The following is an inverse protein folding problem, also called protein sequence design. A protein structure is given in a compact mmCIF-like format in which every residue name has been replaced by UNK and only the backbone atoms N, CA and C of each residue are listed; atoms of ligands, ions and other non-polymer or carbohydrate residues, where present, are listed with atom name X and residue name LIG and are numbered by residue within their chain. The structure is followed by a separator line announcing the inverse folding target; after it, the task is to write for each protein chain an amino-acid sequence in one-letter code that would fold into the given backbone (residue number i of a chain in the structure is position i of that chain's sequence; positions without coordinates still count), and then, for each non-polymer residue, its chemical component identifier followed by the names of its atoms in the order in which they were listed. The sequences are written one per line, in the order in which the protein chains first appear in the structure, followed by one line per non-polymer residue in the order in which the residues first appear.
data_IF_309605204399
#
_entry.id   IF_309605204399
#
_cell.length_a   1.000
_cell.length_b   1.000
_cell.length_c   1.000
_cell.angle_alpha   90.00
_cell.angle_beta   90.00
_cell.angle_gamma   90.00
#
_symmetry.space_group_name_H-M   'P 1'
#
loop_
_entity.id
_entity.type
_entity.pdbx_description
1 polymer ?
#
# COMPACT_ATOMS: atom_id res chain seq x y z
N UNK A 1 15.11 -3.31 -4.94
CA UNK A 1 13.75 -3.30 -4.81
C UNK A 1 12.98 -2.38 -5.55
N UNK A 2 11.54 -2.55 -5.89
CA UNK A 2 10.95 -1.47 -6.71
C UNK A 2 9.24 -1.58 -6.15
N UNK A 3 8.86 -0.55 -5.68
CA UNK A 3 6.99 -0.57 -5.95
C UNK A 3 5.68 -0.18 -7.02
N UNK A 4 5.15 -1.01 -6.14
CA UNK A 4 3.81 -1.36 -6.86
C UNK A 4 3.02 -0.09 -5.83
N UNK A 5 2.48 0.55 -6.04
CA UNK A 5 1.19 1.37 -5.92
C UNK A 5 -0.10 1.24 -6.85
N UNK A 6 -1.07 0.56 -5.89
CA UNK A 6 -2.32 0.02 -6.08
C UNK A 6 -3.37 1.28 -6.19
N UNK A 7 -3.73 1.76 -7.08
CA UNK A 7 -4.73 2.93 -7.16
C UNK A 7 -5.76 2.09 -8.41
N UNK A 8 -6.27 1.30 -8.48
CA UNK A 8 -7.22 0.86 -9.31
C UNK A 8 -8.63 0.54 -8.96
N UNK A 9 -9.00 0.94 -7.38
CA UNK A 9 -10.12 0.66 -7.00
C UNK A 9 -11.58 1.92 -7.54
N UNK A 10 -12.46 1.57 -7.85
CA UNK A 10 -13.47 2.53 -8.21
C UNK A 10 -14.26 3.60 -7.48
N UNK A 11 -13.72 3.60 -6.23
CA UNK A 11 -14.15 4.51 -5.24
C UNK A 11 -15.60 4.72 -4.37
N UNK A 12 -16.18 3.28 -4.95
CA UNK A 12 -17.83 3.32 -4.50
C UNK A 12 -18.30 4.17 -3.58
N UNK A 13 -17.79 4.03 -2.16
CA UNK A 13 -17.69 4.34 -1.19
C UNK A 13 -17.78 6.08 -1.27
N UNK A 14 -16.61 6.99 -2.28
CA UNK A 14 -16.53 8.27 -1.99
C UNK A 14 -17.76 8.71 -3.28
N UNK A 15 -19.04 8.18 -3.97
CA UNK A 15 -19.44 8.94 -4.52
C UNK A 15 -20.34 10.19 -3.81
N UNK A 16 -20.56 11.27 -4.31
CA UNK A 16 -20.61 11.53 -6.25
C UNK A 16 -19.02 12.05 -6.60
N UNK A 17 -18.44 12.04 -5.74
CA UNK A 17 -16.97 12.36 -6.17
C UNK A 17 -16.00 12.06 -7.01
N UNK A 18 -16.42 10.70 -6.87
CA UNK A 18 -15.34 10.02 -8.01
C UNK A 18 -16.37 9.59 -9.25
N UNK A 19 -17.25 10.47 -9.21
CA UNK A 19 -17.75 10.06 -11.03
C UNK A 19 -16.92 10.38 -12.03
N UNK A 20 -16.00 11.35 -11.72
CA UNK A 20 -15.07 11.74 -12.88
C UNK A 20 -14.23 12.32 -12.43
N UNK A 21 -13.54 11.29 -11.38
CA UNK A 21 -11.86 11.48 -11.15
C UNK A 21 -11.37 10.52 -10.39
N UNK A 22 -10.20 10.18 -10.20
CA UNK A 22 -10.10 9.10 -9.19
C UNK A 22 -9.81 9.26 -7.76
N UNK A 23 -10.30 8.40 -7.04
CA UNK A 23 -10.45 9.06 -5.42
C UNK A 23 -9.10 8.91 -4.75
N UNK A 24 -7.92 8.54 -5.06
CA UNK A 24 -6.84 9.53 -5.17
C UNK A 24 -5.95 10.94 -5.35
N UNK A 25 -6.71 11.02 -6.70
CA UNK A 25 -6.82 12.52 -6.49
C UNK A 25 -7.91 13.20 -6.10
N UNK A 26 -8.46 12.82 -4.99
CA UNK A 26 -9.61 14.18 -4.33
C UNK A 26 -8.36 14.39 -3.47
N UNK A 27 -8.66 16.04 -2.70
CA UNK A 27 -7.94 16.81 -2.59
C UNK A 27 -7.72 16.51 -0.57
N UNK A 28 -6.56 16.29 -0.52
CA UNK A 28 -6.61 16.22 1.24
C UNK A 28 -5.42 17.52 1.77
N UNK A 29 -6.18 17.85 2.24
CA UNK A 29 -5.88 19.46 2.81
C UNK A 29 -5.32 20.04 1.14
N UNK A 30 -4.21 20.54 1.16
CA UNK A 30 -3.47 21.28 0.04
C UNK A 30 -2.84 20.16 -0.95
N UNK A 31 -3.02 18.99 -0.98
CA UNK A 31 -2.34 17.99 -1.94
C UNK A 31 -3.21 16.99 -2.28
N UNK A 32 -3.38 16.20 -3.39
CA UNK A 32 -3.86 14.87 -3.49
C UNK A 32 -3.45 13.90 -2.68
N UNK A 33 -4.46 13.02 -2.65
CA UNK A 33 -3.91 11.42 -1.67
C UNK A 33 -3.03 10.85 -2.07
N UNK A 34 -2.96 10.53 -3.27
CA UNK A 34 -1.40 9.94 -3.91
C UNK A 34 -0.39 10.49 -3.75
N UNK A 35 -0.19 11.99 -3.38
CA UNK A 35 1.28 12.48 -3.34
C UNK A 35 1.52 12.20 -1.61
N UNK A 36 0.79 11.41 -0.91
CA UNK A 36 1.23 11.14 0.62
C UNK A 36 2.14 10.10 0.33
N UNK A 37 1.20 9.00 -0.04
CA UNK A 37 1.50 7.66 -0.52
C UNK A 37 2.83 7.55 -1.61
N UNK A 38 3.16 8.37 -2.47
CA UNK A 38 4.14 8.87 -3.40
C UNK A 38 5.75 8.86 -2.05
N UNK A 39 4.91 10.06 -1.44
CA UNK A 39 6.04 10.65 -0.39
C UNK A 39 6.16 9.77 0.14
N UNK A 40 5.63 8.76 1.29
CA UNK A 40 6.21 7.48 1.77
C UNK A 40 6.93 6.59 1.15
N UNK A 41 6.64 6.06 -0.20
CA UNK A 41 7.36 5.63 -1.18
C UNK A 41 9.05 5.97 -1.46
N UNK A 42 8.98 7.23 -1.31
CA UNK A 42 10.18 8.28 -1.88
C UNK A 42 11.01 8.21 -1.02
N UNK A 43 10.76 8.31 0.41
CA UNK A 43 11.01 8.64 1.91
C UNK A 43 12.00 6.72 1.96
N UNK A 44 11.22 5.97 1.73
CA UNK A 44 11.93 4.88 1.92
C UNK A 44 13.00 4.67 0.94
N UNK A 45 13.46 4.95 -0.02
CA UNK A 45 14.44 5.46 -0.82
C UNK A 45 14.19 4.29 -2.11
N UNK A 46 13.08 4.23 -2.72
CA UNK A 46 12.81 3.29 -3.94
C UNK A 46 12.21 4.33 -5.03
N UNK A 47 12.73 4.10 -6.26
CA UNK A 47 12.55 5.37 -7.23
C UNK A 47 12.01 4.99 -8.46
N UNK A 48 11.87 3.21 -8.49
CA UNK A 48 11.62 2.52 -9.39
C UNK A 48 10.07 2.12 -9.17
N UNK A 49 8.67 2.94 -9.79
CA UNK A 49 7.59 2.85 -8.87
C UNK A 49 6.64 2.58 -10.23
N UNK A 50 5.75 1.09 -9.92
CA UNK A 50 4.43 1.38 -10.83
C UNK A 50 3.31 1.49 -10.32
N UNK A 51 2.73 2.57 -11.10
CA UNK A 51 1.41 3.43 -10.60
C UNK A 51 0.18 2.19 -11.60
N UNK A 52 -0.55 1.15 -10.54
CA UNK A 52 -1.61 0.41 -11.32
C UNK A 52 -3.01 1.40 -11.04
N UNK A 53 -3.88 2.00 -12.21
CA UNK A 53 -4.91 2.32 -12.09
C UNK A 53 -6.13 2.20 -12.91
N UNK A 54 -7.13 2.41 -12.63
CA UNK A 54 -8.34 2.14 -13.65
C UNK A 54 -8.21 3.08 -14.77
N UNK A 55 -9.55 3.45 -15.37
CA UNK A 55 -10.26 4.28 -16.56
C UNK A 55 -9.47 5.69 -16.16
N UNK A 56 -9.24 6.07 -15.23
CA UNK A 56 -8.57 7.55 -14.80
C UNK A 56 -7.09 7.55 -15.02
N UNK A 57 -6.63 6.44 -14.76
CA UNK A 57 -4.70 6.26 -14.99
C UNK A 57 -4.47 8.07 -16.13
N UNK A 58 -5.01 7.98 -17.00
CA UNK A 58 -4.62 9.53 -17.15
C UNK A 58 -4.52 10.16 -16.45
N UNK A 59 -5.80 10.79 -15.61
CA UNK A 59 -5.35 11.78 -14.84
C UNK A 59 -4.26 11.79 -13.73
N UNK A 60 -3.99 10.60 -13.38
CA UNK A 60 -2.54 10.15 -12.36
C UNK A 60 -1.61 10.56 -12.69
N UNK A 61 -1.80 10.18 -14.48
CA UNK A 61 -0.26 10.29 -14.95
C UNK A 61 -0.04 12.04 -15.48
N UNK A 62 -1.02 12.82 -15.63
CA UNK A 62 -0.76 14.18 -15.53
C UNK A 62 -0.39 14.76 -14.43
N UNK A 63 -0.94 14.06 -13.45
CA UNK A 63 -0.69 14.74 -12.29
C UNK A 63 1.20 14.45 -11.82
N UNK A 64 1.12 13.19 -11.41
CA UNK A 64 2.38 12.66 -11.39
C UNK A 64 3.72 13.09 -12.17
N UNK A 65 3.15 12.33 -13.67
CA UNK A 65 4.34 13.09 -14.87
C UNK A 65 5.28 12.13 -14.90
N UNK A 66 6.25 12.26 -15.42
CA UNK A 66 7.60 11.30 -14.90
C UNK A 66 7.99 10.67 -13.77
N UNK A 67 7.51 11.23 -13.07
CA UNK A 67 8.17 11.15 -11.80
C UNK A 67 9.44 12.53 -11.14
N UNK A 68 9.98 12.18 -10.32
CA UNK A 68 11.33 13.42 -10.09
C UNK A 68 12.46 12.66 -10.56
N UNK A 69 13.24 13.70 -10.36
CA UNK A 69 14.78 13.21 -11.40
C UNK A 69 15.26 12.12 -10.57
N UNK A 70 15.69 11.31 -11.16
CA UNK A 70 16.26 10.12 -11.22
C UNK A 70 15.31 8.67 -10.58
N UNK A 71 14.07 9.12 -10.82
CA UNK A 71 12.88 7.93 -10.96
C UNK A 71 12.26 7.32 -11.72
N UNK A 72 11.78 6.59 -12.03
CA UNK A 72 11.20 6.04 -13.05
C UNK A 72 9.84 5.23 -12.91
N UNK A 73 8.98 6.19 -13.31
CA UNK A 73 7.46 5.50 -13.28
C UNK A 73 6.74 4.71 -14.18
N UNK A 74 6.34 3.81 -13.94
CA UNK A 74 5.68 2.86 -15.05
C UNK A 74 4.10 3.18 -15.17
N UNK A 75 3.35 3.55 -15.73
CA UNK A 75 1.64 3.37 -15.75
C UNK A 75 1.18 2.25 -16.32
N UNK A 76 0.02 1.51 -15.40
CA UNK A 76 -0.18 0.40 -16.08
C UNK A 76 -1.97 0.53 -15.81
N UNK A 77 -2.59 -0.19 -16.85
CA UNK A 77 -4.33 0.30 -16.97
C UNK A 77 -4.77 -0.96 -16.21
N UNK A 78 -5.51 -1.12 -15.40
CA UNK A 78 -6.87 -2.24 -14.89
C UNK A 78 -8.33 -1.82 -15.39
N UNK A 79 -8.38 -2.15 -16.72
CA UNK A 79 -9.20 -2.03 -17.69
C UNK A 79 -10.82 -2.13 -17.19
N UNK A 80 -10.89 -3.41 -16.30
CA UNK A 80 -11.80 -4.59 -15.51
C UNK A 80 -11.48 -4.93 -14.22
N UNK A 81 -11.74 -4.47 -13.02
CA UNK A 81 -11.63 -4.96 -11.78
C UNK A 81 -11.82 -6.32 -11.53
N UNK A 82 -11.30 -7.28 -12.16
CA UNK A 82 -10.68 -8.82 -12.09
C UNK A 82 -9.98 -8.92 -10.57
N UNK A 83 -10.06 -8.54 -9.69
CA UNK A 83 -9.26 -8.60 -8.23
C UNK A 83 -7.85 -8.12 -8.49
N UNK A 84 -7.34 -8.25 -6.84
CA UNK A 84 -5.88 -7.84 -6.98
C UNK A 84 -4.94 -8.37 -7.39
N UNK A 85 -5.53 -10.02 -7.39
CA UNK A 85 -4.49 -10.74 -8.84
C UNK A 85 -4.51 -10.30 -9.67
N UNK A 86 -5.38 -9.80 -10.52
CA UNK A 86 -5.20 -8.80 -11.73
C UNK A 86 -4.46 -8.11 -12.08
N UNK A 87 -4.95 -6.98 -10.85
CA UNK A 87 -3.91 -5.68 -10.96
C UNK A 87 -2.60 -6.00 -10.95
N UNK A 88 -2.35 -7.18 -9.92
CA UNK A 88 -0.56 -7.36 -9.90
C UNK A 88 0.02 -7.74 -10.78
N UNK A 89 -1.30 -9.14 -11.30
CA UNK A 89 -0.15 -9.90 -12.92
C UNK A 89 -0.19 -8.28 -13.86
N UNK A 90 -0.76 -7.60 -13.97
CA UNK A 90 -0.73 -6.07 -14.80
C UNK A 90 0.90 -5.34 -14.76
N UNK A 91 1.17 -5.30 -13.37
CA UNK A 91 2.74 -5.02 -12.94
C UNK A 91 3.14 -5.84 -13.26
N UNK A 92 3.04 -7.21 -12.94
CA UNK A 92 4.19 -8.09 -12.86
C UNK A 92 5.78 -7.66 -14.10
N UNK A 93 5.10 -7.34 -15.33
CA UNK A 93 6.54 -7.05 -16.25
C UNK A 93 7.55 -5.92 -15.89
N UNK A 94 7.32 -5.17 -14.93
CA UNK A 94 7.67 -4.24 -14.27
C UNK A 94 8.88 -4.48 -13.42
N UNK A 95 8.10 -5.54 -12.22
CA UNK A 95 8.54 -5.63 -11.07
C UNK A 95 9.78 -6.80 -11.01
N UNK A 96 8.63 -8.00 -12.06
CA UNK A 96 9.35 -8.93 -11.27
C UNK A 96 10.54 -9.42 -11.06
N UNK A 97 10.93 -10.60 -10.67
CA UNK A 97 12.30 -10.56 -10.14
C UNK A 97 13.36 -9.60 -8.96
N UNK A 98 12.61 -8.61 -8.66
CA UNK A 98 12.81 -7.73 -7.54
C UNK A 98 12.09 -7.85 -6.39
N UNK A 99 12.65 -7.36 -5.09
CA UNK A 99 11.93 -7.28 -3.95
C UNK A 99 10.74 -6.28 -4.46
N UNK A 100 10.13 -6.34 -3.76
CA UNK A 100 8.69 -5.46 -3.94
C UNK A 100 7.68 -4.88 -2.75
N UNK A 101 8.16 -3.00 -2.93
CA UNK A 101 6.87 -2.42 -1.67
C UNK A 101 5.52 -2.50 -2.58
N UNK A 102 4.45 -2.86 -2.36
CA UNK A 102 3.22 -2.71 -2.37
C UNK A 102 2.61 -2.24 -1.76
N UNK A 103 2.15 -1.13 -1.99
CA UNK A 103 1.18 0.21 -2.08
C UNK A 103 -0.39 0.32 -2.32
N UNK A 104 -1.07 0.17 -1.10
CA UNK A 104 -2.46 1.13 -1.60
C UNK A 104 -2.53 2.22 -1.43
N UNK A 105 -2.94 3.16 -2.71
CA UNK A 105 -3.04 4.38 -2.70
C UNK A 105 -3.45 5.48 -1.90
N UNK A 106 -4.72 4.92 -1.40
CA UNK A 106 -5.74 5.41 -0.19
C UNK A 106 -5.33 5.33 1.20
N UNK A 107 -3.63 4.78 1.36
CA UNK A 107 -3.30 4.34 3.04
C UNK A 107 -2.36 5.26 2.78
N UNK A 108 -2.85 6.40 4.00
CA UNK A 108 -1.95 7.39 4.61
C UNK A 108 -1.80 7.36 5.94
N UNK A 109 0.10 7.21 5.75
CA UNK A 109 0.53 7.01 7.34
C UNK A 109 1.83 8.19 7.57
N UNK A 110 2.45 7.85 8.53
CA UNK A 110 3.55 8.67 9.28
C UNK A 110 4.81 7.49 9.35
N UNK A 111 4.26 5.91 9.11
CA UNK A 111 5.32 5.18 9.81
C UNK A 111 6.26 5.48 8.56
N UNK A 112 7.74 5.47 9.48
CA UNK A 112 9.06 5.25 8.57
C UNK A 112 9.28 3.83 7.86
N UNK A 113 9.06 3.74 6.80
CA UNK A 113 9.60 2.24 6.11
C UNK A 113 11.26 2.48 5.70
N UNK A 114 11.66 3.69 5.49
CA UNK A 114 13.40 3.17 5.36
C UNK A 114 14.34 2.36 5.90
N UNK A 115 14.09 1.98 6.82
CA UNK A 115 15.14 1.05 7.76
C UNK A 115 14.55 -0.35 7.38
N UNK A 116 12.89 -0.79 7.19
CA UNK A 116 12.66 -1.82 6.79
C UNK A 116 13.29 -2.17 5.36
N UNK A 117 13.13 -1.20 4.34
CA UNK A 117 13.28 -1.38 3.41
C UNK A 117 15.17 -1.68 3.16
N UNK A 118 15.83 -0.77 3.75
CA UNK A 118 17.00 -1.25 4.25
C UNK A 118 17.74 -2.34 4.32
N UNK A 119 16.51 -3.45 5.49
CA UNK A 119 16.79 -4.03 6.16
C UNK A 119 16.35 -5.61 4.81
N UNK A 120 15.42 -4.89 3.97
CA UNK A 120 15.15 -5.96 2.98
C UNK A 120 16.19 -5.76 1.79
N UNK A 121 16.50 -4.86 1.46
CA UNK A 121 17.41 -4.70 0.38
C UNK A 121 18.85 -4.88 0.41
N UNK A 122 19.70 -5.09 1.91
CA UNK A 122 20.62 -5.53 2.50
C UNK A 122 21.20 -6.79 2.69
N UNK A 123 20.06 -7.18 3.64
CA UNK A 123 20.31 -8.63 4.36
C UNK A 123 19.84 -9.69 3.77
N UNK A 124 20.30 -10.89 3.15
CA UNK A 124 20.55 -12.05 2.82
C UNK A 124 19.25 -13.00 3.58
N UNK A 125 19.06 -12.37 5.40
CA UNK A 125 18.47 -13.45 6.32
C UNK A 125 17.12 -11.95 6.63
N UNK A 126 16.92 -11.40 5.45
CA UNK A 126 15.12 -10.91 5.87
C UNK A 126 14.20 -11.38 5.76
N UNK A 127 13.23 -11.64 6.43
CA UNK A 127 11.96 -12.03 6.37
C UNK A 127 11.51 -12.33 4.93
N UNK A 128 10.28 -13.27 4.54
CA UNK A 128 9.78 -12.94 3.15
C UNK A 128 9.16 -12.04 3.47
N UNK A 129 8.54 -11.69 3.70
CA UNK A 129 7.66 -10.39 3.78
C UNK A 129 8.16 -9.64 5.06
N UNK A 130 7.47 -8.17 5.58
CA UNK A 130 7.09 -7.61 6.51
C UNK A 130 5.58 -6.63 6.02
N UNK A 131 4.62 -7.02 7.18
CA UNK A 131 3.17 -6.82 6.93
C UNK A 131 3.35 -5.49 7.94
N UNK A 132 2.96 -4.05 7.14
CA UNK A 132 2.85 -2.62 8.53
C UNK A 132 1.29 -3.02 8.70
N UNK A 133 1.48 -2.98 9.73
CA UNK A 133 -0.15 -2.90 10.91
C UNK A 133 -0.11 -2.20 11.97
N UNK A 134 -1.23 -1.84 12.62
CA UNK A 134 -1.59 -0.96 13.79
C UNK A 134 -3.19 -1.75 14.31
N UNK A 135 -2.93 -1.35 16.07
CA UNK A 135 -4.44 -1.19 16.69
C UNK A 135 -5.12 -0.50 16.06
N UNK A 136 -6.74 -0.90 15.80
CA UNK A 136 -7.49 -0.37 15.26
C UNK A 136 -8.82 -0.71 15.83
N UNK A 137 -10.22 0.12 16.00
CA UNK A 137 -11.33 0.13 16.44
C UNK A 137 -12.16 -0.82 15.73
N UNK A 138 -12.28 -0.69 14.68
CA UNK A 138 -13.16 -1.22 13.41
C UNK A 138 -12.60 -2.43 13.05
N UNK A 139 -11.92 -3.47 13.64
CA UNK A 139 -10.85 -4.39 12.75
C UNK A 139 -11.80 -5.26 12.32
N UNK A 140 -13.21 -5.46 11.88
CA UNK A 140 -13.86 -6.16 10.91
C UNK A 140 -13.96 -6.15 9.36
N UNK A 141 -12.97 -4.58 8.94
CA UNK A 141 -12.85 -4.31 8.12
C UNK A 141 -11.39 -4.42 7.32
N UNK A 142 -10.91 -4.64 7.70
CA UNK A 142 -9.43 -4.99 7.94
C UNK A 142 -8.90 -6.81 7.55
N UNK A 143 -8.09 -7.17 7.13
CA UNK A 143 -7.43 -7.78 7.93
C UNK A 143 -6.54 -8.62 9.17
N UNK A 144 -6.83 -9.04 9.95
CA UNK A 144 -6.76 -9.22 11.02
C UNK A 144 -6.15 -10.30 11.59
N UNK A 145 -4.25 -9.69 12.26
CA UNK A 145 -3.35 -10.62 12.97
C UNK A 145 -3.54 -11.14 14.08
N UNK A 146 -3.70 -12.85 13.84
CA UNK A 146 -3.76 -13.42 14.82
C UNK A 146 -2.24 -14.09 15.27
N UNK A 147 -2.68 -13.91 17.10
CA UNK A 147 -1.42 -14.10 17.52
C UNK A 147 -1.57 -15.32 18.60
N UNK A 148 -0.40 -15.81 18.92
CA UNK A 148 -0.51 -17.11 19.91
C UNK A 148 -0.51 -16.77 21.13
N UNK A 149 -0.49 -17.88 22.41
CA UNK A 149 0.32 -16.79 23.27
C UNK A 149 1.58 -16.11 23.79
N UNK A 150 2.70 -16.16 22.86
CA UNK A 150 4.02 -15.94 23.25
C UNK A 150 4.16 -14.39 22.14
N UNK A 151 2.55 -14.23 21.98
CA UNK A 151 2.31 -12.82 20.82
C UNK A 151 2.96 -13.12 19.25
N UNK A 152 3.46 -14.68 19.12
CA UNK A 152 3.77 -14.62 17.47
C UNK A 152 2.94 -14.58 16.96
N UNK A 153 3.38 -14.23 15.64
CA UNK A 153 1.94 -13.93 14.60
C UNK A 153 1.77 -15.21 13.35
N UNK A 154 0.75 -15.90 14.17
CA UNK A 154 0.36 -17.35 13.84
C UNK A 154 -0.49 -17.91 12.07
N UNK A 155 -1.71 -16.25 12.28
CA UNK A 155 -2.41 -16.49 11.05
C UNK A 155 -2.90 -14.72 10.00
N UNK A 156 -3.41 -14.99 9.53
CA UNK A 156 -3.86 -13.70 9.01
C UNK A 156 -5.65 -13.94 8.32
N UNK A 157 -6.66 -13.51 8.96
CA UNK A 157 -8.06 -13.30 8.76
C UNK A 157 -8.58 -12.16 7.62
N UNK A 158 -8.98 -12.58 6.45
CA UNK A 158 -9.78 -11.18 6.05
C UNK A 158 -10.96 -11.07 6.38
N UNK A 159 -11.17 -9.76 6.89
CA UNK A 159 -12.60 -9.03 7.48
C UNK A 159 -13.60 -9.96 8.42
N UNK A 160 -12.96 -10.41 9.36
CA UNK A 160 -13.49 -11.47 10.00
C UNK A 160 -15.35 -11.02 10.50
N UNK A 161 -16.01 -11.35 10.93
CA UNK A 161 -16.95 -11.20 11.79
C UNK A 161 -16.73 -10.76 13.05
N UNK A 162 -16.19 -11.60 13.50
CA UNK A 162 -15.92 -11.74 15.02
C UNK A 162 -14.25 -12.00 15.16
N UNK A 163 -13.55 -10.40 14.83
CA UNK A 163 -12.19 -10.54 15.23
C UNK A 163 -11.50 -11.20 16.49
N UNK A 164 -10.51 -11.61 15.91
CA UNK A 164 -9.48 -12.81 16.92
C UNK A 164 -8.74 -11.46 18.07
N UNK A 165 -8.08 -10.69 17.10
CA UNK A 165 -7.39 -9.28 17.78
C UNK A 165 -7.89 -7.88 17.06
N UNK A 166 -7.39 -6.86 17.44
CA UNK A 166 -7.65 -5.55 17.15
C UNK A 166 -6.42 -5.13 16.23
N UNK A 167 -5.39 -6.29 15.83
CA UNK A 167 -4.38 -5.40 15.32
C UNK A 167 -4.63 -5.95 13.83
N UNK A 168 -5.06 -4.68 13.23
CA UNK A 168 -4.98 -4.47 11.73
C UNK A 168 -4.20 -4.54 10.57
N UNK A 169 -3.83 -5.51 9.80
CA UNK A 169 -2.68 -5.39 8.65
C UNK A 169 -3.37 -4.13 7.67
N UNK A 170 -2.83 -3.25 7.39
CA UNK A 170 -2.40 -1.81 6.86
C UNK A 170 -2.08 -2.33 5.11
N UNK A 171 -2.37 -1.86 4.28
CA UNK A 171 -2.19 -1.63 3.02
C UNK A 171 -0.88 -1.23 2.31
N UNK A 172 -0.31 -1.36 3.36
CA UNK A 172 1.27 -1.91 2.90
C UNK A 172 2.39 -3.16 3.14
N UNK A 173 2.83 -3.38 2.08
CA UNK A 173 3.70 -4.73 2.55
C UNK A 173 5.22 -4.54 2.09
N UNK A 174 5.56 -5.55 2.25
CA UNK A 174 7.24 -5.59 1.65
C UNK A 174 7.07 -6.56 1.38
N UNK A 175 7.71 -7.19 0.39
CA UNK A 175 8.46 -8.78 -0.29
C UNK A 175 9.03 -9.29 -1.34
N UNK A 176 10.12 -10.11 -0.39
CA UNK A 176 11.07 -10.98 -1.03
C UNK A 176 10.63 -11.52 -2.62
N UNK A 177 11.59 -12.02 -3.40
CA UNK A 177 11.41 -11.93 -5.00
C UNK A 177 10.11 -13.35 -5.03
N UNK A 178 10.00 -14.33 -4.01
CA UNK A 178 9.14 -15.65 -3.95
C UNK A 178 7.68 -15.14 -3.96
N UNK A 179 7.24 -13.30 -3.92
CA UNK A 179 6.17 -12.79 -3.78
C UNK A 179 5.22 -13.94 -5.12
N UNK A 180 6.23 -13.20 -6.52
CA UNK A 180 4.78 -14.45 -7.47
C UNK A 180 4.68 -15.30 -7.53
N UNK A 181 5.53 -16.13 -7.39
CA UNK A 181 5.61 -17.85 -6.97
C UNK A 181 4.29 -18.36 -5.97
N UNK A 182 4.51 -17.77 -4.72
CA UNK A 182 3.69 -17.36 -3.72
C UNK A 182 1.69 -16.87 -4.48
N UNK A 183 1.60 -15.91 -5.40
CA UNK A 183 0.50 -15.18 -5.83
C UNK A 183 0.22 -16.42 -6.75
N UNK A 184 0.91 -16.93 -8.06
CA UNK A 184 0.65 -17.73 -8.83
C UNK A 184 -0.27 -19.17 -8.12
N UNK A 185 0.53 -19.79 -6.98
CA UNK A 185 0.21 -20.90 -5.94
C UNK A 185 -1.47 -20.37 -5.50
N UNK A 186 -1.37 -19.34 -4.85
CA UNK A 186 -2.66 -18.91 -4.58
C UNK A 186 -3.77 -18.62 -5.57
N UNK A 187 -3.85 -17.88 -6.42
CA UNK A 187 -4.17 -17.98 -7.69
C UNK A 187 -4.80 -19.36 -8.28
N UNK A 188 -4.19 -20.61 -8.43
CA UNK A 188 -4.21 -21.70 -8.54
C UNK A 188 -5.45 -22.07 -7.41
N UNK A 189 -5.33 -22.34 -6.34
CA UNK A 189 -6.14 -22.54 -5.30
C UNK A 189 -7.71 -22.15 -5.08
N UNK A 190 -7.71 -20.41 -5.47
CA UNK A 190 -8.71 -19.86 -4.80
C UNK A 190 -9.07 -18.78 -6.07
N UNK A 191 -8.92 -19.01 -7.12
CA UNK A 191 -8.55 -18.10 -8.10
C UNK A 191 -9.53 -16.72 -7.86
N UNK A 192 -10.19 -16.18 -8.24
CA UNK A 192 -10.28 -14.69 -8.78
C UNK A 192 -11.01 -14.37 -7.12
N UNK A 193 -11.47 -15.08 -6.25
CA UNK A 193 -11.94 -14.66 -4.89
C UNK A 193 -10.79 -14.17 -3.81
N UNK A 194 -9.37 -14.49 -4.39
CA UNK A 194 -8.01 -14.62 -3.80
C UNK A 194 -8.02 -13.12 -2.56
N UNK A 195 -7.61 -12.82 -1.27
CA UNK A 195 -7.22 -11.31 -1.04
C UNK A 195 -5.84 -11.71 -1.08
N UNK A 196 -5.13 -10.20 -1.09
CA UNK A 196 -3.84 -9.78 -0.32
C UNK A 196 -3.32 -10.55 0.94
N UNK A 197 -4.56 -10.94 1.93
CA UNK A 197 -4.38 -11.41 3.50
C UNK A 197 -3.86 -12.87 2.88
N UNK A 198 -4.59 -13.54 1.72
CA UNK A 198 -4.00 -15.14 1.22
C UNK A 198 -2.59 -15.43 1.29
N UNK A 199 -2.04 -14.53 0.62
CA UNK A 199 -0.59 -14.32 0.13
C UNK A 199 0.24 -14.50 1.18
N UNK A 200 -0.73 -13.16 2.11
CA UNK A 200 0.41 -13.01 3.41
C UNK A 200 0.22 -14.40 4.28
N UNK A 201 -0.70 -15.06 4.51
CA UNK A 201 -0.59 -15.92 5.30
C UNK A 201 0.27 -17.41 4.70
N UNK A 202 0.61 -17.12 3.45
CA UNK A 202 1.87 -17.96 3.34
C UNK A 202 3.13 -18.20 4.08
N UNK A 203 3.37 -16.60 4.22
CA UNK A 203 4.31 -16.02 4.23
C UNK A 203 4.30 -16.35 6.00
N UNK A 204 3.33 -15.96 6.55
CA UNK A 204 3.25 -16.36 8.19
C UNK A 204 3.15 -18.21 8.54
N UNK A 205 2.36 -18.62 7.76
CA UNK A 205 2.75 -20.28 8.19
C UNK A 205 3.93 -20.84 7.37
N UNK A 206 4.59 -20.13 7.12
CA UNK A 206 6.26 -20.92 6.71
C UNK A 206 7.17 -19.61 8.06
N UNK A 207 6.73 -19.06 8.89
CA UNK A 207 7.18 -18.51 9.53
C UNK A 207 8.19 -17.32 8.96
N UNK A 208 8.19 -16.67 8.04
CA UNK A 208 8.99 -16.06 7.16
C UNK A 208 8.32 -14.68 7.30
N UNK A 209 6.94 -14.19 8.08
CA UNK A 209 6.80 -12.93 8.18
C UNK A 209 7.22 -12.39 9.45
N UNK A 210 6.63 -10.92 8.90
CA UNK A 210 7.86 -9.95 10.46
C UNK A 210 6.55 -8.70 10.01
N UNK A 211 5.86 -7.95 11.61
CA UNK A 211 5.11 -7.25 11.64
C UNK A 211 5.58 -5.99 12.05
N UNK A 212 5.79 -4.99 11.27
CA UNK A 212 6.14 -3.46 11.31
C UNK A 212 5.24 -2.74 12.28
N UNK A 213 5.32 -2.31 12.92
CA UNK A 213 4.45 -1.18 13.31
C UNK A 213 5.45 -0.26 14.58
N UNK A 214 4.36 0.99 14.60
CA UNK A 214 4.50 2.20 15.52
C UNK A 214 3.83 2.69 16.18
N UNK A 215 3.60 2.30 17.47
CA UNK A 215 2.56 3.49 18.43
C UNK A 215 2.33 4.83 18.28
N UNK A 216 3.41 5.20 17.67
CA UNK A 216 2.63 6.90 17.82
C UNK A 216 2.61 7.28 16.13
N UNK A 217 2.22 6.04 15.30
CA UNK A 217 2.31 6.62 13.88
C UNK A 217 0.66 6.70 13.64
N UNK A 218 0.39 7.56 12.80
CA UNK A 218 -1.27 7.74 12.08
C UNK A 218 -1.01 6.77 11.16
N UNK A 219 -2.16 6.26 10.63
CA UNK A 219 -2.47 5.27 9.63
C UNK A 219 -4.23 5.19 9.60
N UNK A 220 -4.12 6.19 8.25
CA UNK A 220 -5.80 6.04 8.13
C UNK A 220 -5.77 5.35 6.44
N UNK A 221 -6.87 4.78 6.18
CA UNK A 221 -7.50 4.60 4.88
C UNK A 221 -8.42 5.53 4.18
N UNK A 222 -7.80 6.40 3.53
CA UNK A 222 -8.83 7.81 3.00
C UNK A 222 -9.87 6.84 2.14
N UNK A 223 -10.77 6.15 2.20
CA UNK A 223 -11.63 5.14 1.22
C UNK A 223 -12.85 5.55 1.83
N UNK A 224 -13.18 6.83 2.37
CA UNK A 224 -14.34 7.15 2.91
C UNK A 224 -14.49 8.44 3.18
N UNK A 225 -15.20 9.81 2.88
CA UNK A 225 -15.37 11.04 3.22
C UNK A 225 -15.04 11.47 4.37
N UNK A 226 -15.60 10.44 5.72
CA UNK A 226 -15.31 10.86 6.57
C UNK A 226 -13.99 10.51 7.05
N UNK A 227 -13.17 9.44 6.50
CA UNK A 227 -11.87 9.37 6.59
C UNK A 227 -11.28 10.44 5.87
N UNK A 228 -11.51 10.56 4.47
CA UNK A 228 -10.19 12.09 4.12
C UNK A 228 -10.72 13.14 4.71
N UNK A 229 -11.61 13.23 5.65
CA UNK A 229 -12.06 14.90 6.02
C UNK A 229 -10.85 14.72 7.18
N UNK A 230 -11.15 13.78 8.33
CA UNK A 230 -9.98 12.79 9.58
C UNK A 230 -8.68 13.53 9.12
N UNK A 231 -7.95 12.76 7.76
CA UNK A 231 -7.17 12.86 7.08
C UNK A 231 -6.84 14.53 6.55
N UNK A 232 -7.79 15.36 5.89
CA UNK A 232 -7.52 16.42 6.16
C UNK A 232 -7.06 17.11 6.88
N UNK A 233 -7.55 16.46 8.37
CA UNK A 233 -7.51 17.83 8.75
C UNK A 233 -6.11 17.96 9.79
N UNK A 234 -5.87 16.42 9.79
CA UNK A 234 -4.67 16.19 10.44
C UNK A 234 -3.56 16.82 9.01
N UNK A 235 -3.15 17.12 8.42
CA UNK A 235 -2.60 17.61 7.84
C UNK A 235 -2.49 19.19 7.35
N UNK A 236 -3.69 19.76 7.75
CA UNK A 236 -3.74 20.93 7.88
C UNK A 236 -3.05 21.27 9.74
N UNK A 237 -3.27 20.43 10.22
CA UNK A 237 -2.58 19.92 11.63
C UNK A 237 -0.56 19.99 11.20
N UNK A 238 -0.62 19.88 10.59
CA UNK A 238 1.37 19.60 9.78
C UNK A 238 1.42 18.15 10.15
N UNK A 239 0.21 17.12 10.99
CA UNK A 239 0.70 15.70 11.41
C UNK A 239 0.99 14.92 10.31
N UNK A 240 0.33 15.22 8.98
CA UNK A 240 0.53 14.29 7.67
C UNK A 240 1.57 15.12 6.75
N UNK A 241 2.34 14.30 6.02
CA UNK A 241 2.95 15.34 5.28
C UNK A 241 3.06 14.70 4.05
N UNK A 242 3.42 14.96 2.92
CA UNK A 242 3.55 14.78 1.58
C UNK A 242 4.56 15.27 0.66
N UNK A 243 5.57 15.75 1.53
CA UNK A 243 6.88 16.48 1.40
C UNK A 243 7.82 14.79 0.96
N UNK A 244 8.74 14.53 -0.36
CA UNK A 244 9.63 13.79 0.28
C UNK A 244 11.12 14.28 0.49
N UNK A 245 11.69 13.61 1.22
CA UNK A 245 13.07 13.98 1.57
C UNK A 245 13.62 14.28 0.18
N UNK A 246 14.54 15.18 0.53
CA UNK A 246 15.53 15.77 -0.17
C UNK A 246 15.04 16.38 -1.60
N UNK A 247 13.88 17.24 -1.78
CA UNK A 247 13.21 18.24 -2.20
C UNK A 247 14.15 19.64 -2.37
N UNK A 248 15.44 20.16 -2.87
CA UNK A 248 15.93 20.99 -2.89
C UNK A 248 14.68 22.05 -2.98
N UNK A 249 14.78 23.61 -2.15
CA UNK A 249 14.14 24.41 -2.17
C UNK A 249 14.30 24.83 -3.77
N UNK A 250 13.09 24.78 -4.47
CA UNK A 250 12.96 25.26 -6.01
C UNK A 250 12.62 24.02 -7.14
N UNK A 251 12.45 23.08 -6.88
CA UNK A 251 12.33 21.86 -7.31
C UNK A 251 10.31 21.29 -6.73
N UNK A 252 10.10 22.41 -6.09
CA UNK A 252 8.30 21.52 -5.52
C UNK A 252 7.39 21.53 -6.79
N UNK A 253 7.01 20.70 -7.09
CA UNK A 253 6.21 20.56 -8.17
C UNK A 253 4.80 21.66 -7.68
N UNK A 254 4.47 22.45 -8.55
CA UNK A 254 2.93 23.11 -8.21
C UNK A 254 2.04 22.71 -7.33
#
# INVERSE_FOLDING_TARGET
MKAILVAGGHGSRMLPFTRYTHKTLLPLYNRPVIDYALATIRRSGISDITIIGNQFIGQIAQHVGTGLPGETIHYVIEEEPLGVHHALNLARPHVEGSRILLYFSDNITTIELTDTVQKFINSKKAPGCALIGRIVEDPERFGIAVFDNNQKLIDIIEKPKNPPSSFAIGGIYIYDESFWNRLDSVVAEKGAKMSISDINRTYVTEGSASIVQSEDSLWIDCGTPDALLEASHLAEQGKLSAKPCNIRKGDEPF
#
